data_IF_200948717879
#
_entry.id   IF_200948717879
#
_cell.length_a   1.000
_cell.length_b   1.000
_cell.length_c   1.000
_cell.angle_alpha   90.00
_cell.angle_beta   90.00
_cell.angle_gamma   90.00
#
_symmetry.space_group_name_H-M   'P 1'
#
loop_
_entity.id
_entity.type
_entity.pdbx_description
1 polymer ?
#
# COMPACT_ATOMS: atom_id res chain seq x y z
N UNK A 1 -4.22 16.55 -0.23
CA UNK A 1 -3.47 15.83 1.35
C UNK A 1 -2.76 15.32 0.91
N UNK A 2 -1.05 15.77 1.94
CA UNK A 2 -0.01 15.45 1.52
C UNK A 2 0.58 14.12 2.27
N UNK A 3 1.43 13.10 1.73
CA UNK A 3 1.72 12.21 1.74
C UNK A 3 2.25 11.88 2.81
N UNK A 4 2.79 13.39 3.79
CA UNK A 4 3.40 12.90 5.22
C UNK A 4 1.80 13.18 6.34
N UNK A 5 0.81 13.09 6.06
CA UNK A 5 -0.36 13.06 6.96
C UNK A 5 -0.54 11.66 7.66
N UNK A 6 -0.02 10.80 6.30
CA UNK A 6 -0.15 9.10 6.99
C UNK A 6 1.01 8.62 7.79
N UNK A 7 2.12 8.95 7.88
CA UNK A 7 3.25 8.60 8.82
C UNK A 7 2.75 9.10 9.96
N UNK A 8 3.09 7.42 10.63
CA UNK A 8 2.82 7.41 12.02
C UNK A 8 4.29 7.52 12.69
N UNK A 9 4.19 8.56 13.55
CA UNK A 9 5.37 8.60 14.24
C UNK A 9 5.78 7.35 15.51
N UNK A 10 7.47 6.54 15.14
CA UNK A 10 7.58 5.55 16.45
C UNK A 10 7.61 6.15 17.46
N UNK A 11 6.73 5.27 18.18
CA UNK A 11 7.50 5.63 19.71
C UNK A 11 8.10 5.07 19.90
N UNK A 12 9.47 5.47 20.12
CA UNK A 12 11.38 4.96 19.88
C UNK A 12 11.24 5.12 21.89
N UNK A 13 12.28 4.28 21.94
CA UNK A 13 12.98 3.96 23.78
C UNK A 13 13.57 5.20 23.42
N UNK A 14 14.27 5.44 25.16
CA UNK A 14 15.21 6.52 25.57
C UNK A 14 16.54 5.88 24.84
N UNK A 15 16.87 5.22 24.84
CA UNK A 15 17.98 4.57 24.22
C UNK A 15 18.15 4.41 22.61
N UNK A 16 16.67 4.01 21.82
CA UNK A 16 16.74 4.53 20.80
C UNK A 16 17.17 5.97 20.29
N UNK A 17 16.37 6.93 21.01
CA UNK A 17 16.70 8.69 20.87
C UNK A 17 17.81 9.14 21.48
N UNK A 18 18.60 8.05 22.39
CA UNK A 18 20.35 8.72 22.37
C UNK A 18 21.04 8.44 20.91
N UNK A 19 20.41 7.30 20.49
CA UNK A 19 21.74 6.49 19.15
C UNK A 19 21.00 7.76 18.09
N UNK A 20 19.54 8.19 17.65
CA UNK A 20 19.47 8.85 16.77
C UNK A 20 20.27 10.42 16.89
N UNK A 21 20.15 10.78 18.21
CA UNK A 21 20.96 11.87 18.46
C UNK A 21 22.66 11.31 18.36
N UNK A 22 23.41 10.73 18.75
CA UNK A 22 24.38 10.46 17.95
C UNK A 22 24.81 9.87 17.11
N UNK A 23 24.10 9.66 15.97
CA UNK A 23 23.93 8.70 14.22
C UNK A 23 23.74 11.26 13.86
N UNK A 24 22.61 11.56 14.32
CA UNK A 24 22.58 13.21 13.60
C UNK A 24 23.86 13.94 14.17
N UNK A 25 24.50 13.19 14.94
CA UNK A 25 25.63 14.58 15.39
C UNK A 25 27.36 14.11 14.49
N UNK A 26 26.87 12.68 14.23
CA UNK A 26 28.00 12.12 13.05
C UNK A 26 27.45 13.08 11.38
N UNK A 27 26.66 12.84 11.65
CA UNK A 27 26.18 13.51 9.78
C UNK A 27 25.95 14.90 9.99
N UNK A 28 26.22 15.42 10.81
CA UNK A 28 26.21 16.79 10.60
C UNK A 28 24.89 18.18 11.12
N UNK A 29 25.54 19.10 11.12
CA UNK A 29 24.36 20.13 12.33
C UNK A 29 23.06 20.09 11.32
N UNK A 30 23.20 19.99 9.78
CA UNK A 30 21.97 20.02 8.56
C UNK A 30 21.30 18.88 8.69
N UNK A 31 21.52 17.94 9.34
CA UNK A 31 21.36 17.00 9.04
C UNK A 31 20.11 16.13 10.05
N UNK A 32 18.57 16.36 10.43
CA UNK A 32 17.64 15.28 11.45
C UNK A 32 16.90 13.96 10.58
N UNK A 33 17.13 13.18 11.66
CA UNK A 33 16.57 12.08 11.44
C UNK A 33 15.46 11.97 12.11
N UNK A 34 14.00 11.02 11.21
CA UNK A 34 13.07 10.73 11.64
C UNK A 34 12.95 9.53 11.41
N UNK A 35 12.07 8.79 13.15
CA UNK A 35 11.76 7.80 12.91
C UNK A 35 10.21 7.15 12.25
N UNK A 36 9.80 7.08 11.38
CA UNK A 36 8.24 6.34 11.30
C UNK A 36 7.87 4.62 11.58
N UNK A 37 6.75 4.50 11.96
CA UNK A 37 6.37 3.01 11.97
C UNK A 37 6.15 2.20 10.47
N UNK A 38 6.57 1.18 10.11
CA UNK A 38 5.99 0.43 9.02
C UNK A 38 5.03 0.17 9.58
N UNK A 39 4.19 0.30 8.44
CA UNK A 39 2.83 -0.30 8.63
C UNK A 39 2.75 -2.00 8.33
N UNK A 40 3.19 -2.73 9.30
CA UNK A 40 3.56 -4.34 8.99
C UNK A 40 2.69 -4.58 8.06
N UNK A 41 1.46 -4.77 7.72
CA UNK A 41 0.11 -4.92 7.30
C UNK A 41 0.11 -4.15 5.90
N UNK A 42 -0.19 -4.86 4.65
CA UNK A 42 -0.63 -4.40 3.57
C UNK A 42 -1.58 -4.94 2.75
N UNK A 43 -2.59 -4.71 2.33
CA UNK A 43 -3.86 -5.10 1.48
C UNK A 43 -3.10 -5.22 0.10
N UNK A 44 -3.62 -5.95 -0.90
CA UNK A 44 -3.31 -6.30 -2.35
C UNK A 44 -5.17 -6.25 -2.44
N UNK A 45 -5.49 -6.10 -4.03
CA UNK A 45 -6.24 -5.98 -5.04
C UNK A 45 -5.43 -7.18 -5.98
N UNK A 46 -6.45 -8.27 -6.04
CA UNK A 46 -6.36 -9.02 -6.88
C UNK A 46 -7.10 -9.99 -7.90
N UNK A 47 -7.34 -9.28 -8.87
CA UNK A 47 -7.82 -9.84 -9.98
C UNK A 47 -7.25 -11.67 -10.31
N UNK A 48 -8.59 -12.58 -10.53
CA UNK A 48 -8.12 -14.02 -11.43
C UNK A 48 -8.09 -13.89 -11.99
N UNK A 49 -6.64 -14.39 -12.88
CA UNK A 49 -6.09 -14.50 -14.02
C UNK A 49 -6.50 -16.39 -14.65
N UNK A 50 -6.40 -17.10 -13.73
CA UNK A 50 -6.43 -18.47 -13.90
C UNK A 50 -7.18 -19.06 -12.84
N UNK A 51 -7.14 -20.19 -13.01
CA UNK A 51 -6.59 -21.77 -11.91
C UNK A 51 -5.38 -21.06 -10.82
N UNK A 52 -6.07 -20.96 -9.23
CA UNK A 52 -4.34 -20.60 -8.52
C UNK A 52 -3.96 -19.08 -9.05
N UNK A 53 -4.05 -18.68 -10.44
CA UNK A 53 -3.03 -17.24 -10.83
C UNK A 53 -4.14 -16.23 -11.11
N UNK A 54 -3.42 -15.29 -9.68
CA UNK A 54 -4.04 -14.20 -9.63
C UNK A 54 -3.08 -12.66 -8.93
N UNK A 55 -3.35 -11.28 -10.15
CA UNK A 55 -2.58 -10.88 -10.36
C UNK A 55 -3.07 -8.96 -10.09
N UNK A 56 -2.31 -8.68 -9.55
CA UNK A 56 -2.85 -7.31 -9.46
C UNK A 56 -3.85 -6.64 -9.94
N UNK A 57 -4.65 -5.67 -9.44
CA UNK A 57 -5.58 -5.38 -10.54
C UNK A 57 -4.93 -4.04 -11.40
N UNK A 58 -4.42 -3.64 -11.25
CA UNK A 58 -3.44 -2.23 -11.91
C UNK A 58 -3.30 -2.90 -12.94
N UNK A 59 -2.18 -3.93 -12.87
CA UNK A 59 -1.58 -4.69 -14.20
C UNK A 59 -2.82 -5.23 -14.70
N UNK A 60 -3.89 -5.72 -14.23
CA UNK A 60 -4.59 -6.54 -14.77
C UNK A 60 -6.18 -5.70 -15.89
N UNK A 61 -6.38 -4.67 -15.08
CA UNK A 61 -7.36 -3.35 -15.98
C UNK A 61 -6.28 -2.19 -16.26
N UNK A 62 -5.23 -2.29 -17.04
CA UNK A 62 -4.31 -0.78 -17.56
C UNK A 62 -5.02 0.10 -18.03
N UNK A 63 -6.47 -0.34 -18.76
CA UNK A 63 -7.35 0.70 -19.33
C UNK A 63 -7.71 1.84 -17.92
N UNK A 64 -8.04 1.51 -16.62
CA UNK A 64 -8.57 1.97 -15.49
C UNK A 64 -7.27 2.65 -15.18
N UNK A 65 -7.16 4.10 -15.21
CA UNK A 65 -6.27 5.01 -14.97
C UNK A 65 -6.28 5.37 -13.34
N UNK A 66 -5.26 5.24 -12.74
CA UNK A 66 -5.04 5.75 -11.05
C UNK A 66 -6.02 4.82 -10.44
N UNK A 67 -5.84 3.32 -10.98
CA UNK A 67 -6.19 2.32 -9.83
C UNK A 67 -5.25 1.66 -8.87
N UNK A 68 -5.28 1.66 -8.11
CA UNK A 68 -4.39 1.52 -6.52
C UNK A 68 -4.61 0.25 -6.43
N UNK A 69 -3.65 -0.65 -6.21
CA UNK A 69 -3.92 -1.61 -6.04
C UNK A 69 -3.21 -2.44 -4.36
N UNK A 70 -2.89 -1.49 -3.69
CA UNK A 70 -2.54 -1.77 -2.36
C UNK A 70 -2.90 -0.51 -1.81
N UNK A 71 -3.47 -1.03 -0.52
CA UNK A 71 -3.70 -0.47 0.67
C UNK A 71 -3.68 -0.58 2.14
N UNK A 72 -3.27 0.22 2.89
CA UNK A 72 -2.74 0.46 4.40
C UNK A 72 -3.88 -0.04 5.06
N UNK A 73 -5.17 -0.25 4.99
CA UNK A 73 -6.22 -0.50 6.04
C UNK A 73 -7.22 -1.32 4.92
N UNK A 74 -7.76 -2.49 5.78
CA UNK A 74 -8.66 -3.20 5.56
C UNK A 74 -9.94 -3.09 5.06
N UNK A 75 -10.38 -1.64 5.51
CA UNK A 75 -11.85 -0.75 4.95
C UNK A 75 -11.57 -0.10 3.83
N UNK A 76 -10.17 0.29 3.45
CA UNK A 76 -10.06 0.98 2.02
C UNK A 76 -9.88 -0.04 0.91
N UNK A 77 -9.44 -1.44 1.67
CA UNK A 77 -9.34 -2.01 0.64
C UNK A 77 -10.92 -2.74 0.23
N UNK A 78 -11.68 -2.66 1.20
CA UNK A 78 -13.17 -3.15 0.97
C UNK A 78 -13.62 -2.21 0.00
N UNK A 79 -13.81 -0.83 0.47
CA UNK A 79 -14.68 0.25 -0.27
C UNK A 79 -13.87 0.30 -1.87
N UNK A 80 -12.36 0.07 -2.18
CA UNK A 80 -11.60 -0.23 -2.83
C UNK A 80 -12.30 -1.00 -4.50
N UNK A 81 -12.39 -2.22 -3.20
CA UNK A 81 -13.16 -3.64 -4.19
C UNK A 81 -14.62 -3.30 -4.54
N UNK A 82 -15.43 -3.11 -3.73
CA UNK A 82 -16.83 -2.25 -3.74
C UNK A 82 -17.31 -1.58 -5.12
N UNK A 83 -16.12 -0.53 -5.34
CA UNK A 83 -15.91 0.38 -6.12
C UNK A 83 -15.76 -0.19 -7.90
N UNK A 84 -14.63 -1.04 -7.53
CA UNK A 84 -14.30 -1.68 -8.60
C UNK A 84 -15.12 -2.52 -9.50
N UNK A 85 -15.67 -3.05 -8.28
CA UNK A 85 -16.66 -3.88 -9.07
C UNK A 85 -18.12 -3.37 -10.13
N UNK A 86 -18.05 -2.09 -8.88
CA UNK A 86 -19.46 -1.49 -9.70
C UNK A 86 -19.09 -0.87 -11.06
N UNK A 87 -17.77 -0.21 -11.23
CA UNK A 87 -17.17 0.39 -12.27
C UNK A 87 -16.38 -0.74 -13.42
N UNK A 88 -16.47 -2.06 -12.92
CA UNK A 88 -16.47 -2.98 -13.83
C UNK A 88 -17.49 -3.51 -14.78
N UNK A 89 -18.73 -2.88 -14.53
CA UNK A 89 -19.93 -3.61 -14.63
C UNK A 89 -20.45 -2.62 -15.79
N UNK A 90 -20.23 -1.24 -14.73
CA UNK A 90 -20.85 0.35 -15.37
C UNK A 90 -20.24 0.74 -16.19
N UNK A 91 -19.22 0.65 -16.47
CA UNK A 91 -17.99 1.64 -16.85
C UNK A 91 -18.63 1.47 -19.10
N UNK A 92 -17.97 2.77 -19.61
CA UNK A 92 -18.65 2.68 -21.01
C UNK A 92 -16.76 2.92 -21.82
N UNK A 93 -16.08 2.07 -21.18
CA UNK A 93 -14.42 2.18 -21.86
C UNK A 93 -14.43 1.87 -22.65
N UNK A 94 -13.56 2.02 -23.55
CA UNK A 94 -13.46 1.55 -24.84
C UNK A 94 -11.69 1.19 -25.30
N UNK A 95 -11.17 0.21 -24.68
CA UNK A 95 -11.86 -1.77 -24.97
C UNK A 95 -12.59 -0.96 -23.50
N UNK A 96 -13.31 -2.17 -23.15
CA UNK A 96 -14.30 -2.63 -21.97
C UNK A 96 -13.84 -3.61 -21.11
N UNK A 97 -12.91 -3.38 -20.22
CA UNK A 97 -12.51 -4.30 -18.89
C UNK A 97 -13.48 -5.20 -18.93
N UNK A 98 -12.61 -6.82 -18.83
CA UNK A 98 -13.45 -7.82 -18.66
C UNK A 98 -13.86 -8.08 -17.47
N UNK A 99 -14.60 -8.15 -16.83
CA UNK A 99 -14.93 -8.34 -15.02
C UNK A 99 -14.45 -9.76 -15.05
N UNK A 100 -13.73 -9.75 -13.92
CA UNK A 100 -13.34 -10.95 -13.04
C UNK A 100 -13.36 -11.04 -11.88
N UNK A 101 -13.45 -12.60 -11.08
CA UNK A 101 -13.26 -12.17 -9.62
C UNK A 101 -12.31 -11.55 -9.36
N UNK A 102 -12.44 -10.92 -7.74
CA UNK A 102 -11.39 -9.67 -7.57
C UNK A 102 -11.72 -10.40 -5.81
N UNK A 103 -10.45 -10.42 -5.15
CA UNK A 103 -9.91 -10.99 -3.71
C UNK A 103 -9.46 -9.94 -3.34
N UNK A 104 -9.11 -10.00 -1.91
CA UNK A 104 -8.19 -8.89 -0.78
C UNK A 104 -7.64 -10.09 -0.65
N UNK A 105 -6.51 -9.91 -0.43
CA UNK A 105 -4.64 -10.45 0.00
C UNK A 105 -4.27 -9.59 1.06
N UNK A 106 -4.19 -10.35 2.38
CA UNK A 106 -2.96 -9.53 3.09
C UNK A 106 -1.58 -9.61 2.64
N UNK A 107 -1.06 -8.63 2.88
CA UNK A 107 0.66 -8.87 2.47
C UNK A 107 1.00 -8.31 3.82
N UNK A 108 1.83 -9.29 4.35
CA UNK A 108 2.69 -8.85 5.30
C UNK A 108 3.85 -8.40 4.86
N UNK A 109 4.44 -6.78 4.84
CA UNK A 109 5.97 -6.74 4.62
C UNK A 109 6.96 -7.28 5.33
N UNK A 110 7.73 -7.87 4.42
CA UNK A 110 8.69 -8.68 4.66
C UNK A 110 9.98 -8.72 4.56
N UNK A 111 10.48 -7.02 5.29
CA UNK A 111 11.74 -6.42 5.63
C UNK A 111 11.70 -7.49 7.01
N UNK A 112 10.93 -7.90 7.89
CA UNK A 112 11.54 -8.79 8.92
C UNK A 112 11.85 -9.69 9.19
N UNK A 113 12.83 -10.31 7.91
CA UNK A 113 13.13 -11.67 8.01
C UNK A 113 15.13 -11.41 7.05
N UNK A 114 15.74 -10.57 8.45
CA UNK A 114 17.22 -10.98 8.60
C UNK A 114 17.51 -10.95 10.06
#
# INVERSE_FOLDING_TARGET
>A
MSELDDLKIAVLSEEDLETIRLLEKKLGPTIRLVAVESNSLLYVLEAKMGPNQWERVDGVYPEIRGLKAYYRSLDAVKEAKGWLKGFLINNTLSPKPKKRPIRIREVVNTETAL
#
